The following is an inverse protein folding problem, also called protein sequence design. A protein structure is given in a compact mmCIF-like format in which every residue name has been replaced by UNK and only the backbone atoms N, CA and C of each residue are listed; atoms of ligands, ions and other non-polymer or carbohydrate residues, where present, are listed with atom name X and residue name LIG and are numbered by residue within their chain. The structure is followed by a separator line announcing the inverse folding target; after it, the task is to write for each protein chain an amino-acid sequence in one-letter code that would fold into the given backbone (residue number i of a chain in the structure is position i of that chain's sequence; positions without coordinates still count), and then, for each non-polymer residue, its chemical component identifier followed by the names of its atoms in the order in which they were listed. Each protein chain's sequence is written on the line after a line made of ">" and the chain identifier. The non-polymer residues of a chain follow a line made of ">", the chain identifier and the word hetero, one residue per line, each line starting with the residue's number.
data_IF_482256193656
#
_entry.id   IF_482256193656
#
_cell.length_a   1.000
_cell.length_b   1.000
_cell.length_c   1.000
_cell.angle_alpha   90.00
_cell.angle_beta   90.00
_cell.angle_gamma   90.00
#
_symmetry.space_group_name_H-M   'P 1'
#
loop_
_entity.id
_entity.type
_entity.pdbx_description
1 polymer ?
#
# COMPACT_ATOMS: atom_id res chain seq x y z
N UNK A 1 16.50 3.84 1.16
CA UNK A 1 15.63 3.91 -0.16
C UNK A 1 14.54 3.49 1.06
N UNK A 2 13.35 4.35 0.46
CA UNK A 2 12.28 4.65 1.40
C UNK A 2 10.68 3.33 0.41
N UNK A 3 10.46 2.66 0.90
CA UNK A 3 8.99 2.40 -0.09
C UNK A 3 7.95 3.22 1.07
N UNK A 4 7.04 4.09 -0.01
CA UNK A 4 6.02 4.59 0.21
C UNK A 4 4.82 3.91 0.04
N UNK A 5 3.75 3.60 0.60
CA UNK A 5 2.30 3.44 0.00
C UNK A 5 1.22 4.56 0.33
N UNK A 6 0.59 4.70 -0.56
CA UNK A 6 -0.61 5.82 -0.87
C UNK A 6 -1.77 5.24 -1.21
N UNK A 7 -3.21 5.64 -1.21
CA UNK A 7 -4.21 5.48 -1.75
C UNK A 7 -4.71 6.67 -2.73
N UNK A 8 -4.85 6.52 -3.95
CA UNK A 8 -5.55 7.55 -5.18
C UNK A 8 -6.81 6.90 -5.57
N UNK A 9 -8.01 7.56 -4.78
CA UNK A 9 -9.50 7.36 -4.56
C UNK A 9 -9.37 5.49 -4.97
N UNK A 10 -9.37 4.66 -5.65
CA UNK A 10 -9.85 3.36 -5.75
C UNK A 10 -8.41 2.16 -5.53
N UNK A 11 -7.51 3.02 -5.88
CA UNK A 11 -6.14 2.54 -6.27
C UNK A 11 -4.83 2.50 -5.17
N UNK A 12 -3.87 0.90 -4.61
CA UNK A 12 -3.23 1.46 -4.01
C UNK A 12 -1.84 1.67 -4.11
N UNK A 13 -0.91 2.85 -4.02
CA UNK A 13 0.40 3.08 -4.92
C UNK A 13 1.17 2.43 -4.23
N UNK A 14 1.95 1.41 -4.26
CA UNK A 14 3.17 1.27 -3.86
C UNK A 14 4.73 1.55 -4.91
N UNK A 15 5.09 2.81 -4.38
CA UNK A 15 6.59 3.17 -4.65
C UNK A 15 7.83 2.60 -3.73
N UNK A 16 8.92 2.25 -4.90
CA UNK A 16 9.85 2.60 -3.82
C UNK A 16 11.12 3.05 -4.82
N UNK A 17 12.15 4.32 -4.60
CA UNK A 17 12.98 4.52 -4.65
C UNK A 17 14.15 4.00 -4.22
N UNK A 18 14.91 3.37 -4.73
CA UNK A 18 16.24 2.73 -4.72
C UNK A 18 17.81 2.89 -5.47
N UNK A 19 19.04 2.61 -5.20
CA UNK A 19 20.01 2.77 -6.14
C UNK A 19 19.82 2.34 -7.27
N UNK A 20 19.28 0.48 -7.01
CA UNK A 20 19.20 0.03 -8.54
C UNK A 20 17.87 0.14 -9.38
N UNK A 21 16.94 1.45 -9.13
CA UNK A 21 16.40 2.14 -9.67
C UNK A 21 15.29 2.03 -8.63
N UNK A 22 13.66 2.57 -9.84
CA UNK A 22 12.41 2.80 -9.38
C UNK A 22 11.22 2.00 -9.52
N UNK A 23 10.81 1.51 -8.74
CA UNK A 23 9.72 0.97 -8.47
C UNK A 23 8.16 1.85 -8.47
N UNK A 24 7.13 1.06 -9.46
CA UNK A 24 5.83 1.70 -8.89
C UNK A 24 4.74 0.98 -9.81
N UNK A 25 3.86 0.52 -8.37
CA UNK A 25 2.71 -0.32 -8.72
C UNK A 25 1.32 0.10 -8.24
N UNK A 26 0.34 -0.25 -8.95
CA UNK A 26 -0.62 0.76 -9.34
C UNK A 26 -1.65 -0.77 -8.90
N UNK A 27 -2.55 -0.92 -7.65
CA UNK A 27 -3.03 -1.84 -7.70
C UNK A 27 -5.04 -1.51 -7.08
N UNK A 28 -5.70 -1.52 -7.81
CA UNK A 28 -7.28 -1.46 -7.61
C UNK A 28 -7.65 -2.43 -6.04
N UNK A 29 -7.89 -1.58 -5.30
CA UNK A 29 -8.20 -2.15 -3.81
C UNK A 29 -9.91 -2.73 -4.16
N UNK A 30 -10.07 -3.72 -4.06
CA UNK A 30 -11.42 -4.42 -4.30
C UNK A 30 -12.82 -4.04 -3.24
N UNK A 31 -12.47 -3.01 -2.14
CA UNK A 31 -13.23 -2.52 -1.60
C UNK A 31 -12.26 -1.12 -1.06
N UNK A 32 -13.25 -0.17 -0.44
CA UNK A 32 -12.87 0.90 0.41
C UNK A 32 -12.35 0.69 1.65
N UNK A 33 -11.02 0.92 1.89
CA UNK A 33 -9.95 0.75 2.74
C UNK A 33 -9.71 1.91 3.85
N UNK A 34 -9.47 2.00 5.09
CA UNK A 34 -8.41 2.93 5.88
C UNK A 34 -7.19 2.39 5.63
N UNK A 35 -6.29 3.40 5.07
CA UNK A 35 -4.72 3.49 4.96
C UNK A 35 -3.95 3.83 6.18
N UNK A 36 -4.68 5.26 6.99
CA UNK A 36 -4.18 5.29 8.11
C UNK A 36 -3.92 4.74 8.87
N UNK A 37 -4.70 3.49 9.26
CA UNK A 37 -4.55 1.90 9.80
C UNK A 37 -3.67 0.44 9.27
N UNK A 38 -2.95 0.83 8.12
CA UNK A 38 -2.11 0.15 7.32
C UNK A 38 -1.14 -0.21 7.94
N UNK A 39 -0.92 -1.69 7.88
CA UNK A 39 0.23 -2.25 8.81
C UNK A 39 1.22 -2.58 7.74
N UNK A 40 2.64 -2.80 7.34
CA UNK A 40 3.32 -2.84 6.33
C UNK A 40 4.22 -4.14 7.23
N UNK A 41 4.94 -5.14 6.47
CA UNK A 41 5.85 -6.23 7.10
C UNK A 41 6.77 -6.45 5.84
N UNK A 42 8.01 -6.36 6.20
CA UNK A 42 8.82 -6.68 4.88
C UNK A 42 9.91 -8.00 5.73
N UNK A 43 9.68 -8.96 5.15
CA UNK A 43 10.29 -10.53 5.29
C UNK A 43 10.75 -11.16 4.23
N UNK A 44 12.24 -11.49 3.99
CA UNK A 44 12.26 -12.11 2.82
C UNK A 44 12.53 -11.86 1.76
N UNK A 45 12.59 -10.68 1.41
CA UNK A 45 11.96 -10.05 0.26
C UNK A 45 10.52 -10.14 -0.56
N UNK A 46 9.79 -10.42 0.27
CA UNK A 46 7.99 -9.99 0.59
C UNK A 46 7.74 -8.45 1.62
N UNK A 47 6.91 -8.01 1.01
CA UNK A 47 6.31 -6.67 1.42
C UNK A 47 4.47 -7.64 1.76
N UNK A 48 4.66 -7.46 2.81
CA UNK A 48 3.05 -7.68 3.16
C UNK A 48 2.21 -6.37 3.71
N UNK A 49 1.38 -6.14 2.86
CA UNK A 49 0.65 -4.77 3.35
C UNK A 49 -0.49 -5.17 3.69
N UNK A 50 -1.33 -4.96 5.49
CA UNK A 50 -2.60 -5.81 5.49
C UNK A 50 -3.29 -4.32 6.28
N UNK A 51 -4.10 -3.49 5.61
CA UNK A 51 -5.32 -2.68 5.32
C UNK A 51 -6.44 -2.93 6.08
N UNK A 52 -6.98 -2.71 7.34
CA UNK A 52 -8.40 -3.05 7.09
C UNK A 52 -9.48 -2.07 5.99
N UNK A 53 -10.50 -2.68 5.94
CA UNK A 53 -12.03 -2.24 5.32
C UNK A 53 -12.41 -0.36 6.25
N UNK A 54 -12.49 0.30 5.30
CA UNK A 54 -12.69 1.46 5.83
C UNK A 54 -14.33 0.90 6.40
N UNK A 55 -14.44 1.22 8.12
CA UNK A 55 -16.18 1.04 8.15
C UNK A 55 -16.66 1.80 7.82
N UNK A 56 -17.64 1.28 7.05
CA UNK A 56 -19.16 1.74 6.51
C UNK A 56 -19.83 2.04 8.05
N UNK A 57 -20.43 2.88 8.32
CA UNK A 57 -21.14 3.82 9.27
C UNK A 57 -22.35 3.23 8.45
N UNK A 58 -23.20 3.00 8.71
CA UNK A 58 -24.28 2.24 7.98
C UNK A 58 -25.91 3.21 8.50
#
# INVERSE_FOLDING_TARGET
>A
EGIEVYEEGETLIISADTLDGRYRREVKLPVKADIDRAKTRYKNGVIEIRIPKSIREK
#
